data_IF_651208592857
#
_entry.id   IF_651208592857
#
_cell.length_a   1.000
_cell.length_b   1.000
_cell.length_c   1.000
_cell.angle_alpha   90.00
_cell.angle_beta   90.00
_cell.angle_gamma   90.00
#
_symmetry.space_group_name_H-M   'P 1'
#
loop_
_entity.id
_entity.type
_entity.pdbx_description
1 polymer ?
#
# COMPACT_ATOMS: atom_id res chain seq x y z
N UNK A 1 0.55 -1.98 0.38
CA UNK A 1 1.31 -1.34 -1.30
C UNK A 1 2.61 -1.43 -0.97
N UNK A 2 3.20 -1.37 0.23
CA UNK A 2 4.38 -2.12 0.60
C UNK A 2 3.89 -3.77 0.91
N UNK A 3 4.66 -4.75 0.70
CA UNK A 3 4.23 -6.11 0.80
C UNK A 3 4.82 -6.71 2.12
N UNK A 4 5.23 -6.19 3.07
CA UNK A 4 5.70 -6.20 4.47
C UNK A 4 5.46 -5.69 5.81
N UNK A 5 4.21 -5.30 5.48
CA UNK A 5 3.45 -4.47 6.29
C UNK A 5 3.14 -5.29 8.03
N UNK A 6 2.69 -6.49 7.99
CA UNK A 6 2.71 -7.25 8.97
C UNK A 6 4.04 -7.31 9.77
N UNK A 7 5.10 -8.00 9.32
CA UNK A 7 6.22 -8.37 9.18
C UNK A 7 6.92 -6.82 10.45
N UNK A 8 6.57 -5.56 9.34
CA UNK A 8 7.10 -4.30 10.61
C UNK A 8 6.47 -4.01 11.24
N UNK A 9 5.18 -4.18 11.35
CA UNK A 9 3.82 -4.02 12.67
C UNK A 9 4.50 -5.19 14.04
N UNK A 10 5.12 -6.61 13.64
CA UNK A 10 5.62 -7.50 14.48
C UNK A 10 6.79 -7.12 15.04
N UNK A 11 7.90 -6.53 13.93
CA UNK A 11 9.55 -6.17 14.06
C UNK A 11 9.77 -5.14 14.75
N UNK A 12 8.79 -4.26 15.04
CA UNK A 12 8.76 -2.78 15.72
C UNK A 12 8.42 -3.17 17.13
N UNK A 13 7.22 -4.04 17.38
CA UNK A 13 6.98 -4.64 19.23
C UNK A 13 7.97 -5.56 19.66
N UNK A 14 8.54 -6.26 18.64
CA UNK A 14 9.75 -7.19 19.12
C UNK A 14 10.45 -6.63 19.64
N UNK A 15 11.26 -5.83 18.62
CA UNK A 15 12.29 -4.40 18.74
C UNK A 15 12.29 -3.28 20.04
N UNK A 16 11.21 -3.49 20.18
CA UNK A 16 10.34 -1.96 21.54
C UNK A 16 11.04 -0.69 21.21
N UNK A 17 10.56 -0.22 18.96
CA UNK A 17 11.16 1.23 18.98
C UNK A 17 9.77 1.95 19.23
N UNK A 18 10.58 2.94 19.19
CA UNK A 18 9.32 4.22 19.52
C UNK A 18 7.83 4.15 18.71
N UNK A 19 8.22 3.80 17.15
CA UNK A 19 7.32 4.51 16.68
C UNK A 19 6.80 2.90 15.04
N UNK A 20 6.04 2.37 14.35
CA UNK A 20 6.06 1.68 13.15
C UNK A 20 6.59 2.47 11.77
N UNK A 21 7.38 2.16 11.36
CA UNK A 21 7.97 2.70 10.30
C UNK A 21 6.97 2.68 9.49
N UNK A 22 5.62 2.19 9.25
CA UNK A 22 4.74 2.36 8.22
C UNK A 22 3.41 2.68 8.84
N UNK A 23 2.27 2.99 7.93
CA UNK A 23 0.85 3.45 8.49
C UNK A 23 0.66 2.10 9.38
N UNK A 24 -0.12 2.48 10.38
CA UNK A 24 -1.20 1.59 11.48
C UNK A 24 -2.46 1.50 10.42
N UNK A 25 -3.08 2.34 9.77
CA UNK A 25 -4.15 2.19 8.94
C UNK A 25 -4.01 1.97 7.71
N UNK A 26 -5.08 1.65 6.68
CA UNK A 26 -4.44 1.02 5.23
C UNK A 26 -4.89 2.08 4.42
N UNK A 27 -6.36 3.59 5.39
CA UNK A 27 -6.47 4.78 4.05
C UNK A 27 -5.53 5.40 4.65
N UNK A 28 -4.47 5.70 5.16
CA UNK A 28 -3.35 6.04 5.20
C UNK A 28 -2.29 5.90 4.37
N UNK A 29 -2.02 4.45 3.96
CA UNK A 29 -1.24 4.78 3.12
C UNK A 29 -1.61 4.66 1.29
N UNK A 30 -2.86 4.40 1.18
CA UNK A 30 -3.54 5.05 0.24
C UNK A 30 -3.38 6.40 0.06
N UNK A 31 -3.80 7.42 0.62
CA UNK A 31 -3.49 8.98 1.24
C UNK A 31 -2.11 9.28 0.56
N UNK A 32 -1.05 8.52 1.01
CA UNK A 32 0.22 8.98 0.79
C UNK A 32 0.44 8.75 -0.59
N UNK A 33 0.40 7.16 -0.83
CA UNK A 33 0.27 6.76 -2.29
C UNK A 33 0.15 7.54 -3.14
N UNK A 34 -1.38 8.32 -3.33
CA UNK A 34 -1.70 9.71 -4.08
C UNK A 34 -0.93 11.01 -3.82
N UNK A 35 -0.68 10.96 -2.62
CA UNK A 35 0.70 12.56 -2.52
C UNK A 35 1.90 11.80 -3.27
N UNK A 36 2.40 11.19 -2.97
CA UNK A 36 3.49 10.34 -3.63
C UNK A 36 3.67 10.73 -4.87
N UNK A 37 2.46 9.95 -5.44
CA UNK A 37 2.36 9.77 -7.00
C UNK A 37 2.04 11.23 -7.30
N UNK A 38 1.52 12.68 -6.83
CA UNK A 38 1.24 14.07 -7.32
C UNK A 38 2.80 14.10 -7.63
N UNK A 39 3.70 13.78 -5.89
CA UNK A 39 5.14 14.15 -6.20
C UNK A 39 5.93 13.82 -7.59
N UNK A 40 5.58 12.41 -7.66
CA UNK A 40 6.23 12.16 -8.91
C UNK A 40 5.75 12.62 -10.06
N UNK A 41 4.38 12.71 -10.76
CA UNK A 41 3.78 13.17 -11.36
C UNK A 41 4.39 14.71 -11.55
N UNK A 42 4.39 15.36 -10.87
CA UNK A 42 5.03 17.13 -10.99
C UNK A 42 6.88 17.15 -11.80
N UNK A 43 7.45 15.76 -11.43
CA UNK A 43 8.80 15.68 -11.67
C UNK A 43 8.71 14.91 -13.30
N UNK A 44 7.95 15.23 -13.84
CA UNK A 44 8.07 13.85 -15.28
C UNK A 44 9.04 14.62 -16.24
N UNK A 45 9.52 15.40 -16.04
CA UNK A 45 10.89 16.16 -16.81
C UNK A 45 12.09 15.50 -16.53
N UNK A 46 12.43 14.50 -15.61
CA UNK A 46 13.62 13.83 -14.58
C UNK A 46 12.85 12.40 -14.47
N UNK A 47 12.25 12.23 -13.89
CA UNK A 47 12.02 10.68 -13.22
C UNK A 47 10.61 9.98 -14.66
N UNK A 48 10.62 9.17 -14.63
CA UNK A 48 8.99 8.71 -15.14
C UNK A 48 8.82 7.37 -14.04
N UNK A 49 7.68 8.11 -13.75
CA UNK A 49 7.13 7.31 -12.60
C UNK A 49 6.64 6.14 -12.76
N UNK A 50 6.36 5.11 -12.14
CA UNK A 50 5.88 3.29 -12.88
C UNK A 50 5.06 3.10 -11.11
N UNK A 51 3.67 3.45 -11.84
CA UNK A 51 2.37 3.23 -10.29
C UNK A 51 1.97 1.44 -9.70
N UNK A 52 2.39 1.04 -9.51
CA UNK A 52 2.59 -0.02 -9.18
C UNK A 52 1.04 -0.57 -8.32
N UNK A 53 -0.08 -1.07 -8.92
CA UNK A 53 -1.74 -0.82 -8.11
C UNK A 53 -2.26 -1.69 -8.77
N UNK A 54 -3.19 -2.79 -7.91
CA UNK A 54 -4.41 -3.08 -8.27
C UNK A 54 -5.57 -2.35 -7.86
N UNK A 55 -5.89 -1.52 -7.56
CA UNK A 55 -6.77 -0.60 -7.17
C UNK A 55 -7.36 0.27 -7.96
N UNK A 56 -8.54 0.21 -8.25
CA UNK A 56 -9.26 0.87 -9.48
C UNK A 56 -8.89 2.52 -9.09
N UNK A 57 -9.33 2.49 -7.99
CA UNK A 57 -9.46 3.96 -7.62
C UNK A 57 -8.42 4.67 -7.86
N UNK A 58 -7.13 4.27 -7.31
CA UNK A 58 -5.60 4.18 -6.96
C UNK A 58 -5.30 4.75 -8.28
N UNK A 59 -5.97 3.60 -9.45
CA UNK A 59 -5.24 4.05 -10.71
C UNK A 59 -6.09 5.50 -11.93
N UNK A 60 -7.49 5.37 -11.68
CA UNK A 60 -8.61 6.69 -11.35
C UNK A 60 -7.86 7.82 -10.96
N UNK A 61 -7.24 7.69 -9.81
CA UNK A 61 -6.66 9.34 -9.24
C UNK A 61 -5.46 9.82 -10.24
N UNK A 62 -4.48 8.77 -9.81
CA UNK A 62 -3.40 9.05 -10.83
C UNK A 62 -3.45 9.47 -12.52
N UNK A 63 -4.59 8.86 -13.09
CA UNK A 63 -5.19 9.28 -13.99
C UNK A 63 -5.39 10.79 -14.10
N UNK A 64 -6.48 10.67 -12.67
CA UNK A 64 -6.65 12.24 -13.37
C UNK A 64 -5.72 13.29 -12.86
N UNK A 65 -4.87 13.11 -11.78
CA UNK A 65 -4.08 14.10 -11.60
C UNK A 65 -2.93 14.32 -12.48
N UNK A 66 -2.49 13.17 -13.64
CA UNK A 66 -1.64 13.20 -14.81
C UNK A 66 -2.07 14.19 -16.22
N UNK A 67 -3.40 14.28 -15.84
CA UNK A 67 -4.14 15.24 -16.83
C UNK A 67 -4.22 14.37 -18.70
N UNK A 68 -3.74 15.26 -19.35
CA UNK A 68 -3.92 14.69 -20.65
C UNK A 68 -2.87 14.17 -20.92
N UNK A 69 -1.54 14.08 -20.31
CA UNK A 69 -0.28 13.41 -20.28
C UNK A 69 0.10 11.98 -20.16
N UNK A 70 -0.69 11.43 -20.95
CA UNK A 70 -0.52 9.85 -20.76
C UNK A 70 0.89 8.98 -21.28
N UNK A 71 1.38 9.45 -21.61
CA UNK A 71 2.86 8.91 -22.43
C UNK A 71 3.72 9.12 -20.79
N UNK A 72 4.50 9.90 -20.22
CA UNK A 72 5.06 10.24 -19.42
C UNK A 72 5.58 9.69 -17.98
N UNK A 73 4.12 8.09 -18.21
CA UNK A 73 4.26 7.42 -16.89
C UNK A 73 4.02 6.10 -17.43
N UNK A 74 3.78 5.09 -16.60
CA UNK A 74 3.17 3.81 -16.57
C UNK A 74 2.63 3.23 -15.28
N UNK A 75 1.68 2.56 -15.60
CA UNK A 75 0.98 1.49 -14.62
C UNK A 75 1.69 0.21 -14.37
N UNK A 76 2.21 -0.48 -13.61
CA UNK A 76 2.47 -1.61 -13.14
C UNK A 76 1.80 -3.12 -12.35
N UNK A 77 1.34 -4.24 -13.36
CA UNK A 77 0.65 -4.87 -12.63
C UNK A 77 1.55 -6.33 -12.63
N UNK A 78 1.16 -7.41 -11.43
CA UNK A 78 1.61 -8.19 -11.80
C UNK A 78 0.82 -9.72 -12.25
N UNK A 79 1.55 -10.62 -12.86
CA UNK A 79 1.00 -11.49 -13.98
C UNK A 79 0.39 -11.93 -12.93
N UNK A 80 -1.25 -12.56 -13.92
CA UNK A 80 -2.33 -13.61 -12.48
C UNK A 80 -3.05 -12.13 -11.85
N UNK A 81 -2.94 -11.09 -12.27
CA UNK A 81 -3.65 -10.45 -11.02
C UNK A 81 -3.68 -8.88 -11.87
N UNK A 82 -4.97 -8.49 -11.48
CA UNK A 82 -5.76 -7.16 -11.92
C UNK A 82 -5.55 -7.14 -13.52
N UNK A 83 -5.75 -7.59 -14.28
CA UNK A 83 -5.48 -7.92 -15.44
C UNK A 83 -6.90 -7.26 -16.46
N UNK A 84 -8.13 -7.90 -16.11
CA UNK A 84 -8.79 -7.02 -16.29
C UNK A 84 -9.31 -5.38 -16.04
N UNK A 85 -9.01 -4.95 -14.59
CA UNK A 85 -8.38 -3.63 -14.86
C UNK A 85 -7.87 -3.05 -15.62
N UNK A 86 -6.61 -3.63 -15.57
CA UNK A 86 -5.91 -2.73 -16.76
C UNK A 86 -5.95 -2.90 -18.27
N UNK A 87 -6.51 -4.01 -18.33
CA UNK A 87 -7.39 -4.22 -19.89
C UNK A 87 -8.26 -2.48 -20.14
N UNK A 88 -9.08 -2.44 -19.24
CA UNK A 88 -9.74 -1.41 -19.60
C UNK A 88 -9.45 -0.39 -19.42
N UNK A 89 -8.53 0.24 -18.08
CA UNK A 89 -7.67 0.98 -18.17
C UNK A 89 -6.66 1.61 -19.08
N UNK A 90 -6.49 0.85 -20.36
CA UNK A 90 -5.31 0.84 -21.31
C UNK A 90 -6.28 0.85 -22.38
N UNK A 91 -7.86 0.35 -22.80
CA UNK A 91 -9.09 0.86 -23.05
C UNK A 91 -9.30 2.29 -23.62
N UNK A 92 -9.56 2.51 -22.17
CA UNK A 92 -10.48 4.12 -21.78
C UNK A 92 -9.46 5.06 -21.74
N UNK A 93 -8.10 5.03 -21.35
CA UNK A 93 -7.51 6.25 -20.83
C UNK A 93 -6.18 6.10 -21.87
N UNK A 94 -5.99 5.19 -22.83
CA UNK A 94 -4.96 5.09 -23.35
C UNK A 94 -3.44 4.70 -22.77
N UNK A 95 -3.59 4.50 -21.00
CA UNK A 95 -2.47 4.29 -20.14
C UNK A 95 -1.40 3.22 -20.66
N UNK A 96 0.07 3.43 -20.31
CA UNK A 96 0.89 2.21 -20.39
C UNK A 96 0.63 1.08 -19.24
N UNK A 97 0.68 -0.16 -19.39
CA UNK A 97 0.65 -0.86 -18.11
C UNK A 97 2.28 -2.11 -18.30
N UNK A 98 3.17 -2.14 -17.35
CA UNK A 98 4.26 -3.07 -17.73
C UNK A 98 3.83 -4.32 -16.40
N UNK A 99 4.07 -5.64 -16.83
CA UNK A 99 3.66 -6.73 -16.21
C UNK A 99 4.94 -7.35 -15.45
N UNK A 100 4.69 -6.96 -13.92
CA UNK A 100 5.69 -7.99 -13.61
C UNK A 100 5.65 -9.29 -13.54
N UNK A 101 6.19 -10.64 -14.28
CA UNK A 101 6.36 -12.05 -14.23
C UNK A 101 7.19 -12.33 -13.64
N UNK A 102 6.48 -13.44 -12.42
CA UNK A 102 7.30 -14.09 -11.45
C UNK A 102 8.24 -15.55 -12.71
N UNK A 103 9.82 -15.67 -12.80
CA UNK A 103 9.71 -16.50 -13.42
C UNK A 103 11.17 -17.44 -12.60
N UNK A 104 10.90 -18.67 -12.26
CA UNK A 104 11.90 -19.56 -11.36
C UNK A 104 11.05 -20.91 -11.81
N UNK A 105 12.31 -21.52 -10.69
CA UNK A 105 12.01 -23.17 -10.28
C UNK A 105 11.02 -23.14 -9.51
N UNK A 106 10.08 -24.24 -9.54
CA UNK A 106 8.70 -24.60 -8.74
C UNK A 106 9.40 -24.38 -7.57
N UNK A 107 10.17 -25.02 -7.09
CA UNK A 107 10.91 -25.00 -5.35
C UNK A 107 10.80 -23.73 -4.94
N UNK A 108 11.41 -22.65 -5.84
CA UNK A 108 11.67 -21.35 -4.75
C UNK A 108 10.35 -20.34 -5.22
N UNK A 109 9.42 -20.99 -5.81
CA UNK A 109 8.15 -20.36 -6.13
C UNK A 109 7.28 -20.39 -4.78
N UNK A 110 6.90 -21.66 -3.91
CA UNK A 110 6.33 -21.62 -2.67
C UNK A 110 6.70 -20.60 -1.68
N UNK A 111 7.50 -20.40 -1.52
CA UNK A 111 7.88 -19.35 -0.50
C UNK A 111 7.70 -17.85 -1.18
N UNK A 112 7.67 -17.90 -2.42
CA UNK A 112 7.37 -16.66 -2.93
C UNK A 112 5.18 -16.53 -3.25
N UNK A 113 4.97 -17.80 -3.25
CA UNK A 113 3.40 -17.70 -3.27
C UNK A 113 3.07 -17.23 -1.94
N UNK A 114 3.56 -17.93 -0.85
CA UNK A 114 2.57 -17.66 0.06
C UNK A 114 2.59 -16.20 0.96
N UNK A 115 3.20 -15.56 0.37
CA UNK A 115 3.27 -14.02 0.46
C UNK A 115 2.46 -13.09 -0.77
N UNK A 116 2.70 -13.92 -1.66
CA UNK A 116 1.63 -13.20 -3.02
C UNK A 116 0.20 -13.36 -2.45
N UNK A 117 -0.52 -14.73 -1.64
CA UNK A 117 -1.07 -14.73 -1.19
C UNK A 117 -2.14 -13.74 0.02
N UNK A 118 -0.65 -14.09 0.62
CA UNK A 118 -1.26 -12.95 1.88
C UNK A 118 -1.92 -11.38 1.42
N UNK A 119 -0.62 -10.56 0.57
CA UNK A 119 -0.99 -9.52 0.12
C UNK A 119 -2.31 -8.86 -0.50
N UNK A 120 -3.10 -10.30 -1.14
CA UNK A 120 -3.92 -10.21 -1.65
C UNK A 120 -5.07 -10.74 -1.73
N UNK A 121 -4.94 -12.07 -0.77
CA UNK A 121 -6.42 -12.37 -0.10
C UNK A 121 -6.67 -11.90 1.47
N UNK A 122 -6.27 -10.41 2.12
CA UNK A 122 -6.25 -9.48 2.98
C UNK A 122 -7.92 -9.03 2.68
N UNK A 123 -8.61 -8.91 4.09
CA UNK A 123 -9.90 -8.48 3.57
C UNK A 123 -10.03 -6.97 3.37
N UNK A 124 -9.15 -6.18 3.43
CA UNK A 124 -8.63 -5.11 3.24
C UNK A 124 -8.41 -4.88 1.88
N UNK A 125 -7.88 -5.80 1.20
CA UNK A 125 -7.31 -6.07 -0.26
C UNK A 125 -8.48 -5.31 -1.37
N UNK A 126 -8.76 -4.58 -1.70
CA UNK A 126 -9.28 -4.02 -3.19
C UNK A 126 -9.61 -5.42 -3.92
N UNK A 127 -8.98 -6.39 -4.31
CA UNK A 127 -9.17 -7.90 -4.78
C UNK A 127 -9.74 -8.52 -4.46
N UNK A 128 -10.00 -8.40 -3.22
CA UNK A 128 -11.09 -9.32 -2.15
C UNK A 128 -12.20 -8.24 -2.30
N UNK A 129 -12.64 -6.97 -1.96
CA UNK A 129 -13.25 -6.55 -1.86
C UNK A 129 -14.35 -6.66 -3.23
N UNK A 130 -13.51 -6.44 -4.44
CA UNK A 130 -14.12 -6.56 -5.75
C UNK A 130 -14.82 -7.87 -6.44
N UNK A 131 -14.85 -9.07 -5.63
CA UNK A 131 -14.73 -10.34 -5.80
C UNK A 131 -15.85 -10.40 -4.72
N UNK A 132 -16.46 -9.63 -3.94
CA UNK A 132 -17.40 -9.45 -2.76
C UNK A 132 -19.05 -9.15 -3.61
N UNK A 133 -19.72 -9.96 -4.14
CA UNK A 133 -20.80 -9.59 -4.53
C UNK A 133 -21.90 -8.48 -3.50
N UNK A 134 -21.52 -8.66 -2.44
CA UNK A 134 -22.36 -8.04 -1.39
C UNK A 134 -21.58 -6.90 -1.09
N UNK A 135 -20.35 -6.21 -1.68
CA UNK A 135 -19.92 -4.83 -1.25
C UNK A 135 -20.99 -3.98 -2.22
N UNK A 136 -21.33 -3.09 -2.30
CA UNK A 136 -21.47 -1.89 -3.40
C UNK A 136 -20.38 -1.36 -4.03
N UNK A 137 -20.29 -0.66 -5.44
CA UNK A 137 -18.86 -0.42 -6.10
C UNK A 137 -19.06 1.02 -5.72
N UNK A 138 -20.10 1.89 -4.89
CA UNK A 138 -20.02 3.33 -4.67
C UNK A 138 -19.12 3.22 -2.94
N UNK A 139 -19.25 1.77 -2.58
CA UNK A 139 -18.43 1.53 -1.31
C UNK A 139 -16.77 1.55 -1.83
N UNK A 140 -16.23 0.96 -2.51
CA UNK A 140 -15.32 0.19 -2.80
C UNK A 140 -14.28 1.71 -3.67
N UNK A 141 -15.41 2.57 -3.72
CA UNK A 141 -15.02 3.81 -4.90
C UNK A 141 -14.66 4.90 -3.76
N UNK A 142 -15.00 5.13 -2.62
CA UNK A 142 -14.89 6.01 -1.97
C UNK A 142 -13.76 6.43 -1.68
N UNK A 143 -13.82 8.06 -2.16
CA UNK A 143 -12.43 8.70 -1.43
C UNK A 143 -11.79 8.69 -0.51
N UNK A 144 -10.40 8.16 -0.11
CA UNK A 144 -9.74 7.60 0.94
C UNK A 144 -8.93 9.09 1.58
N UNK A 145 -9.20 10.64 1.03
CA UNK A 145 -8.66 12.09 1.42
C UNK A 145 -9.90 12.23 2.68
N UNK A 146 -11.49 12.05 1.79
CA UNK A 146 -12.53 12.13 2.92
C UNK A 146 -12.54 11.18 3.69
N UNK A 147 -12.16 9.57 3.67
CA UNK A 147 -12.34 9.04 4.71
C UNK A 147 -11.26 9.07 5.65
N UNK A 148 -10.02 9.94 5.65
CA UNK A 148 -8.64 10.08 6.39
C UNK A 148 -9.09 11.64 6.94
N UNK A 149 -9.91 12.32 6.24
CA UNK A 149 -10.23 13.57 7.01
C UNK A 149 -11.63 13.49 8.06
N UNK A 150 -12.39 12.36 7.77
CA UNK A 150 -13.40 11.60 8.84
C UNK A 150 -12.49 10.94 9.96
N UNK A 151 -11.86 10.48 10.25
CA UNK A 151 -10.84 10.23 11.42
C UNK A 151 -10.11 11.31 12.11
N UNK A 152 -10.10 12.69 11.80
CA UNK A 152 -9.86 13.23 13.08
C UNK A 152 -8.47 13.05 13.68
N UNK A 153 -8.70 13.25 14.75
CA UNK A 153 -7.43 13.26 16.10
C UNK A 153 -7.30 11.35 16.01
N UNK A 154 -8.03 10.79 15.16
CA UNK A 154 -7.80 9.03 15.83
C UNK A 154 -7.20 8.80 14.51
N UNK A 155 -6.06 9.31 14.24
CA UNK A 155 -5.70 8.58 13.01
C UNK A 155 -4.62 7.43 12.92
N UNK A 156 -3.84 7.07 14.00
CA UNK A 156 -3.48 5.81 14.40
C UNK A 156 -4.77 4.52 14.59
N UNK A 157 -4.05 3.51 14.46
CA UNK A 157 -5.17 2.10 14.25
C UNK A 157 -5.17 2.03 15.93
N UNK A 158 -6.44 2.16 16.84
CA UNK A 158 -6.47 1.97 18.24
C UNK A 158 -6.23 0.15 18.35
N UNK A 159 -6.83 -0.66 17.25
CA UNK A 159 -6.67 -2.10 17.52
C UNK A 159 -4.96 -2.54 17.74
N UNK A 160 -3.79 -1.59 17.10
CA UNK A 160 -2.85 -2.04 17.27
C UNK A 160 -1.83 -1.18 18.44
N UNK A 161 -1.59 -2.28 19.53
CA UNK A 161 -0.91 -2.04 20.67
C UNK A 161 0.65 -1.35 19.90
N UNK A 162 0.80 0.29 20.70
CA UNK A 162 2.51 0.43 20.62
C UNK A 162 3.47 -0.35 21.24
N UNK A 163 4.45 -0.38 20.44
CA UNK A 163 5.72 -1.28 20.86
C UNK A 163 5.86 -0.83 22.37
N UNK A 164 6.30 0.32 23.22
CA UNK A 164 5.64 0.76 24.55
C UNK A 164 5.38 0.35 25.50
N UNK A 165 3.76 -0.07 24.77
CA UNK A 165 2.26 -0.53 25.83
C UNK A 165 2.21 -1.57 25.39
N UNK A 166 2.84 -2.59 24.95
CA UNK A 166 2.52 -4.18 24.54
C UNK A 166 2.60 -5.03 25.58
N UNK A 167 2.75 -4.66 27.28
CA UNK A 167 2.37 -5.14 28.41
C UNK A 167 1.70 -4.10 29.02
N UNK A 168 1.15 -3.26 28.89
CA UNK A 168 0.19 -2.73 29.34
C UNK A 168 -1.58 -3.36 29.48
N UNK A 169 -1.96 -3.37 30.97
CA UNK A 169 -1.65 -2.15 31.64
C UNK A 169 -0.30 -2.79 33.03
N UNK A 170 -0.04 -4.08 32.83
CA UNK A 170 0.71 -4.85 33.96
C UNK A 170 2.11 -4.17 33.81
N UNK A 171 3.16 -3.59 32.87
CA UNK A 171 3.99 -3.07 33.46
C UNK A 171 4.44 -2.11 31.95
N UNK A 172 5.43 -1.09 31.77
CA UNK A 172 5.62 -0.44 30.42
C UNK A 172 6.80 -1.41 30.04
N UNK A 173 6.73 -1.53 28.00
CA UNK A 173 7.99 -2.52 27.78
C UNK A 173 9.34 -2.04 27.82
N UNK A 174 10.23 -2.06 27.34
CA UNK A 174 11.65 -1.75 27.34
C UNK A 174 11.88 -1.41 26.16
N UNK A 175 12.46 -0.06 25.95
CA UNK A 175 12.91 0.48 25.21
C UNK A 175 14.30 0.17 24.15
N UNK A 176 13.54 -0.04 22.76
CA UNK A 176 15.32 -0.61 22.36
C UNK A 176 15.27 0.23 20.71
N UNK A 177 16.15 0.05 19.72
CA UNK A 177 16.29 0.43 18.76
C UNK A 177 16.80 -0.29 17.59
N UNK A 178 16.70 0.57 16.34
CA UNK A 178 16.33 -0.57 15.11
C UNK A 178 18.29 0.14 14.57
N UNK A 179 19.32 -1.34 14.59
CA UNK A 179 20.50 -0.40 14.56
C UNK A 179 21.02 -0.12 13.30
N UNK A 180 19.90 -0.45 11.64
CA UNK A 180 20.22 -0.47 10.64
C UNK A 180 19.45 1.05 10.14
N UNK A 181 18.58 1.83 10.94
CA UNK A 181 18.30 3.14 10.75
C UNK A 181 19.03 3.93 11.54
N UNK A 182 19.72 4.92 11.21
CA UNK A 182 20.52 5.22 12.36
C UNK A 182 19.62 6.88 12.97
N UNK A 183 18.35 7.19 12.20
CA UNK A 183 17.89 8.05 12.91
C UNK A 183 17.03 7.25 13.91
N UNK A 184 16.95 5.90 14.17
CA UNK A 184 16.43 5.42 15.53
C UNK A 184 17.38 5.68 16.51
N UNK A 185 18.43 5.88 16.23
CA UNK A 185 19.68 5.62 17.71
C UNK A 185 19.79 6.87 17.86
N UNK A 186 19.32 8.32 17.54
CA UNK A 186 19.96 9.61 17.66
C UNK A 186 18.92 10.00 19.10
N UNK A 187 19.51 10.94 20.09
CA UNK A 187 18.58 11.20 21.31
C UNK A 187 17.40 11.96 20.46
#
# INVERSE_FOLDING_TARGET
KGAYWDAEIKLAQELGVERFPVFTRKVNTDVSYMACAQMLLDRRDRIYPQFATHNAHTCAAVIAMAGNDKDSFEFQRLHGMGESLHHIVKQSEGTRCRIYAPVGAHRDLLAYLVRRLLENGANSSFVNQVVDSSIPPSEIARDPVAEMQRLGDAIANPSITLPGQLFAPERKNSRGFRVNEPASILP
#
